data_IF_322108536044
#
_entry.id   IF_322108536044
#
_cell.length_a   1.000
_cell.length_b   1.000
_cell.length_c   1.000
_cell.angle_alpha   90.00
_cell.angle_beta   90.00
_cell.angle_gamma   90.00
#
_symmetry.space_group_name_H-M   'P 1'
#
loop_
_entity.id
_entity.type
_entity.pdbx_description
1 polymer ?
#
# COMPACT_ATOMS: atom_id res chain seq x y z
N UNK A 1 10.67 -3.70 -8.79
CA UNK A 1 10.69 -5.35 -10.31
C UNK A 1 12.10 -5.31 -9.62
N UNK A 2 12.69 -6.98 -9.43
CA UNK A 2 13.93 -7.78 -9.35
C UNK A 2 14.45 -8.45 -10.28
N UNK A 3 15.41 -8.03 -11.40
CA UNK A 3 16.23 -9.26 -12.15
C UNK A 3 17.23 -10.02 -11.76
N UNK A 4 17.01 -11.14 -10.69
CA UNK A 4 18.14 -12.44 -10.38
C UNK A 4 18.88 -12.30 -11.14
N UNK A 5 20.51 -11.69 -12.00
CA UNK A 5 21.34 -12.17 -12.24
C UNK A 5 22.10 -13.09 -11.03
N UNK A 6 22.19 -14.71 -12.07
CA UNK A 6 22.44 -15.42 -10.13
C UNK A 6 23.08 -15.35 -9.95
N UNK A 7 24.17 -14.11 -9.15
CA UNK A 7 25.24 -13.62 -8.53
C UNK A 7 24.72 -13.04 -7.56
N UNK A 8 24.10 -13.04 -6.59
CA UNK A 8 23.58 -12.37 -5.25
C UNK A 8 24.86 -12.69 -4.86
N UNK A 9 25.95 -11.18 -4.41
CA UNK A 9 26.77 -11.23 -3.56
C UNK A 9 26.31 -10.53 -2.52
N UNK A 10 25.63 -11.16 -1.39
CA UNK A 10 25.28 -10.37 -0.14
C UNK A 10 26.36 -9.54 0.50
N UNK A 11 25.55 -8.54 1.28
CA UNK A 11 26.55 -6.84 2.10
C UNK A 11 25.63 -6.03 1.61
N UNK A 12 24.25 -5.67 1.60
CA UNK A 12 23.61 -4.68 1.47
C UNK A 12 23.54 -4.03 0.29
N UNK A 13 24.69 -4.26 -0.84
CA UNK A 13 24.27 -3.70 -2.30
C UNK A 13 23.72 -5.28 -2.67
N UNK A 14 22.86 -4.76 -4.24
CA UNK A 14 21.96 -5.75 -4.65
C UNK A 14 23.28 -6.25 -6.09
N UNK A 15 24.11 -6.28 -5.43
CA UNK A 15 25.49 -6.82 -6.59
C UNK A 15 25.03 -7.93 -7.16
N UNK A 16 24.65 -8.08 -8.94
CA UNK A 16 23.99 -9.25 -9.16
C UNK A 16 22.17 -8.91 -9.21
N UNK A 17 21.78 -7.78 -8.65
CA UNK A 17 20.28 -7.69 -9.05
C UNK A 17 20.20 -6.17 -10.12
N UNK A 18 19.58 -6.93 -10.93
CA UNK A 18 18.89 -5.50 -11.46
C UNK A 18 17.28 -4.98 -11.26
N UNK A 19 17.48 -3.88 -10.42
CA UNK A 19 16.24 -3.38 -10.36
C UNK A 19 15.70 -2.37 -11.57
N UNK A 20 14.22 -2.82 -11.82
CA UNK A 20 13.63 -2.36 -13.19
C UNK A 20 12.65 -1.67 -12.14
N UNK A 21 12.12 -0.40 -13.01
CA UNK A 21 11.17 0.38 -12.94
C UNK A 21 9.91 0.10 -13.33
N UNK A 22 8.59 -0.24 -12.39
CA UNK A 22 7.66 -1.21 -12.29
C UNK A 22 7.04 0.19 -12.49
N UNK A 23 5.63 -0.25 -13.63
CA UNK A 23 4.11 0.23 -13.77
C UNK A 23 3.40 -0.48 -12.49
N UNK A 24 1.94 -0.10 -13.30
CA UNK A 24 0.99 -0.81 -12.45
C UNK A 24 0.50 -1.62 -12.82
N UNK A 25 1.35 -2.53 -12.92
CA UNK A 25 1.06 -4.02 -14.04
C UNK A 25 2.28 -4.88 -13.95
N UNK A 26 1.92 -6.03 -14.44
CA UNK A 26 3.07 -6.94 -14.05
C UNK A 26 3.12 -7.60 -15.12
N UNK A 27 3.44 -7.36 -16.47
CA UNK A 27 3.88 -7.16 -17.54
C UNK A 27 5.00 -7.65 -17.52
N UNK A 28 6.56 -7.29 -16.91
CA UNK A 28 7.61 -7.73 -16.45
C UNK A 28 7.77 -8.90 -16.61
N UNK A 29 7.17 -9.38 -15.18
CA UNK A 29 6.70 -11.07 -15.14
C UNK A 29 6.07 -11.73 -16.28
N UNK A 30 5.28 -11.47 -16.93
CA UNK A 30 4.57 -12.21 -17.55
C UNK A 30 5.58 -11.85 -18.82
N UNK A 31 6.43 -11.38 -19.11
CA UNK A 31 6.60 -11.44 -20.62
C UNK A 31 8.52 -12.01 -20.13
N UNK A 32 8.94 -12.63 -19.24
CA UNK A 32 9.61 -12.66 -18.55
C UNK A 32 11.16 -11.83 -18.53
N UNK A 33 10.88 -10.66 -18.71
CA UNK A 33 11.11 -9.24 -18.40
C UNK A 33 12.23 -9.43 -17.28
N UNK A 34 11.49 -9.79 -16.21
CA UNK A 34 11.79 -9.40 -14.78
C UNK A 34 11.56 -10.78 -14.10
N UNK A 35 12.58 -11.41 -13.18
CA UNK A 35 12.39 -12.79 -12.22
C UNK A 35 11.45 -12.62 -11.01
N UNK A 36 11.08 -11.03 -10.74
CA UNK A 36 9.48 -11.31 -9.52
C UNK A 36 9.42 -9.47 -9.96
N UNK A 37 8.32 -9.41 -9.27
CA UNK A 37 7.78 -8.01 -9.61
C UNK A 37 7.09 -7.74 -7.77
N UNK A 38 6.77 -6.53 -7.93
CA UNK A 38 6.14 -5.70 -6.45
C UNK A 38 4.86 -5.99 -6.75
N UNK A 39 3.72 -6.60 -5.68
CA UNK A 39 2.65 -6.52 -5.89
C UNK A 39 1.83 -6.30 -4.74
N UNK A 40 0.96 -5.90 -4.71
CA UNK A 40 -0.04 -5.30 -3.48
C UNK A 40 -1.18 -6.66 -3.56
N UNK A 41 -1.51 -7.45 -2.47
CA UNK A 41 -2.30 -8.65 -2.66
C UNK A 41 -3.31 -8.56 -2.49
N UNK A 42 -3.91 -7.56 -2.81
CA UNK A 42 -5.59 -6.71 -2.89
C UNK A 42 -5.27 -6.59 -4.75
N UNK A 43 -4.42 -6.00 -5.11
CA UNK A 43 -4.60 -5.88 -6.62
C UNK A 43 -3.25 -6.63 -7.50
N UNK A 44 -2.13 -5.82 -7.79
CA UNK A 44 -1.39 -6.97 -8.61
C UNK A 44 -0.90 -8.31 -8.97
N UNK A 45 -1.34 -9.06 -7.77
CA UNK A 45 -1.46 -10.27 -7.58
C UNK A 45 -2.31 -11.13 -8.22
N UNK A 46 -3.37 -10.52 -8.10
CA UNK A 46 -4.70 -11.01 -8.86
C UNK A 46 -4.38 -10.48 -10.46
N UNK A 47 -4.15 -9.58 -11.04
CA UNK A 47 -3.32 -9.66 -12.37
C UNK A 47 -2.10 -11.26 -12.88
N UNK A 48 -1.82 -11.73 -12.02
CA UNK A 48 -0.86 -12.62 -12.53
C UNK A 48 -1.77 -13.70 -12.40
N UNK A 49 -2.65 -13.73 -11.67
CA UNK A 49 -3.46 -15.01 -11.07
C UNK A 49 -4.38 -15.11 -13.02
N UNK A 50 -5.06 -13.97 -12.97
CA UNK A 50 -5.53 -14.24 -13.95
C UNK A 50 -5.33 -13.86 -15.43
N UNK A 51 -4.08 -13.72 -15.43
CA UNK A 51 -3.19 -13.96 -16.38
C UNK A 51 -2.71 -15.33 -16.97
N UNK A 52 -3.40 -16.32 -15.89
CA UNK A 52 -3.60 -17.95 -16.02
C UNK A 52 -2.13 -18.37 -15.14
N UNK A 53 -1.30 -17.72 -14.27
CA UNK A 53 -0.67 -18.14 -13.77
C UNK A 53 -0.99 -19.05 -12.33
N UNK A 54 -0.96 -20.09 -11.97
CA UNK A 54 -1.44 -21.27 -10.28
C UNK A 54 -0.84 -20.13 -9.82
N UNK A 55 -1.57 -20.31 -8.56
CA UNK A 55 -0.77 -19.88 -6.86
C UNK A 55 0.39 -20.69 -6.82
N UNK A 56 0.67 -21.78 -7.00
CA UNK A 56 1.25 -23.12 -6.73
C UNK A 56 2.41 -23.06 -7.62
N UNK A 57 2.16 -22.24 -9.03
CA UNK A 57 3.74 -22.02 -9.46
C UNK A 57 4.43 -20.47 -8.85
N UNK A 58 3.91 -19.82 -7.86
CA UNK A 58 4.47 -18.63 -7.33
C UNK A 58 5.24 -19.14 -6.29
N UNK A 59 6.24 -18.32 -6.17
CA UNK A 59 6.95 -18.14 -5.21
C UNK A 59 6.42 -16.83 -4.09
N UNK A 60 5.46 -16.39 -3.35
CA UNK A 60 5.34 -15.28 -2.80
C UNK A 60 6.31 -15.15 -1.47
N UNK A 61 6.67 -13.71 -1.07
CA UNK A 61 7.58 -13.05 -0.20
C UNK A 61 6.68 -12.32 0.24
N UNK A 62 6.15 -12.36 1.67
CA UNK A 62 5.10 -11.38 2.08
C UNK A 62 6.09 -10.63 3.39
N UNK A 63 5.66 -8.99 2.51
CA UNK A 63 6.68 -7.77 3.50
C UNK A 63 6.84 -8.51 4.66
N UNK A 64 5.75 -8.55 5.48
CA UNK A 64 5.26 -8.63 7.12
C UNK A 64 6.02 -9.90 7.30
N UNK A 65 6.25 -11.10 6.63
CA UNK A 65 7.20 -12.40 7.00
C UNK A 65 8.28 -12.04 6.92
N UNK A 66 9.03 -11.38 6.16
CA UNK A 66 10.26 -10.67 6.07
C UNK A 66 10.65 -9.77 7.20
N UNK A 67 10.09 -9.01 7.45
CA UNK A 67 10.35 -8.25 8.80
C UNK A 67 9.99 -6.62 8.22
N UNK A 68 10.12 -6.49 6.75
CA UNK A 68 10.44 -5.29 6.23
C UNK A 68 8.65 -4.34 6.09
N UNK A 69 7.56 -5.21 6.01
CA UNK A 69 6.51 -4.31 6.27
C UNK A 69 6.35 -3.26 6.32
N UNK A 70 6.40 -2.05 5.42
CA UNK A 70 5.97 -0.64 5.68
C UNK A 70 4.52 -0.19 5.35
N UNK A 71 4.31 0.77 6.45
CA UNK A 71 2.84 1.77 5.98
C UNK A 71 3.29 2.70 4.58
N UNK A 72 2.34 2.26 3.71
CA UNK A 72 2.18 3.05 2.06
C UNK A 72 1.12 3.96 1.85
N UNK A 73 -0.48 4.06 2.01
CA UNK A 73 -0.82 4.62 1.95
C UNK A 73 -1.23 6.04 3.49
N UNK A 74 -1.68 7.54 2.92
CA UNK A 74 -2.02 8.03 4.49
C UNK A 74 -2.29 9.10 3.45
N UNK A 75 -3.25 9.89 4.72
CA UNK A 75 -4.33 11.44 4.63
C UNK A 75 -2.42 12.26 5.24
N UNK A 76 -2.14 13.47 3.95
CA UNK A 76 -1.10 14.36 4.41
C UNK A 76 -1.54 15.40 4.35
N UNK A 77 -0.77 16.52 5.02
CA UNK A 77 -1.20 18.02 4.97
C UNK A 77 0.35 18.71 5.15
N UNK A 78 0.00 19.64 5.14
CA UNK A 78 1.16 20.99 5.29
C UNK A 78 0.99 21.26 6.75
N UNK A 79 2.15 21.13 7.65
CA UNK A 79 2.18 21.33 8.90
C UNK A 79 1.01 22.64 9.32
N UNK A 80 1.90 23.74 8.31
CA UNK A 80 1.15 24.93 8.99
C UNK A 80 -0.11 24.92 8.33
N UNK A 81 -0.52 24.11 7.90
CA UNK A 81 -2.37 24.32 7.27
C UNK A 81 -2.84 23.82 9.08
N UNK A 82 -2.33 23.01 9.68
CA UNK A 82 -3.07 22.33 11.15
C UNK A 82 -2.76 23.29 12.05
N UNK A 83 -2.22 24.38 11.43
CA UNK A 83 -1.97 25.56 12.81
C UNK A 83 -3.98 26.19 12.42
N UNK A 84 -4.32 26.10 11.39
CA UNK A 84 -5.73 27.01 10.96
C UNK A 84 -6.56 25.90 11.68
N UNK A 85 -7.55 26.27 12.77
CA UNK A 85 -8.50 25.73 13.81
C UNK A 85 -10.29 25.56 12.12
N UNK A 86 -10.28 26.38 11.34
CA UNK A 86 -10.89 25.93 10.11
C UNK A 86 -10.55 25.08 9.14
N UNK A 87 -8.90 25.23 9.03
CA UNK A 87 -9.03 23.56 8.10
C UNK A 87 -8.61 22.34 8.82
N UNK A 88 -8.54 22.48 10.00
CA UNK A 88 -8.34 21.27 10.79
C UNK A 88 -9.76 20.87 11.46
N UNK A 89 -10.64 21.83 11.44
CA UNK A 89 -11.82 21.05 11.67
C UNK A 89 -12.57 20.18 10.02
N UNK A 90 -12.01 21.24 9.13
CA UNK A 90 -12.79 20.43 8.16
C UNK A 90 -12.15 18.83 7.70
N UNK A 91 -10.74 18.97 7.95
CA UNK A 91 -10.33 17.61 7.73
C UNK A 91 -10.77 16.53 9.05
N UNK A 92 -11.01 17.23 9.95
CA UNK A 92 -11.91 16.11 10.86
C UNK A 92 -13.43 15.73 10.20
N UNK A 93 -13.88 16.74 9.61
CA UNK A 93 -14.74 16.12 8.75
C UNK A 93 -14.40 15.01 7.98
N UNK A 94 -13.71 15.76 7.01
CA UNK A 94 -13.24 14.68 5.88
C UNK A 94 -12.94 13.55 6.30
N UNK A 95 -12.19 13.05 7.38
CA UNK A 95 -11.57 11.84 8.10
C UNK A 95 -12.61 10.68 8.53
N UNK A 96 -13.98 11.85 8.89
CA UNK A 96 -14.72 11.39 9.74
C UNK A 96 -16.05 10.30 8.95
N UNK A 97 -16.23 11.29 7.62
CA UNK A 97 -16.50 10.90 5.98
C UNK A 97 -16.31 10.01 5.46
N UNK A 98 -14.56 10.06 5.53
CA UNK A 98 -13.89 8.96 4.62
C UNK A 98 -14.00 7.69 5.59
N UNK A 99 -14.35 7.61 6.83
CA UNK A 99 -13.72 6.26 7.27
C UNK A 99 -15.64 5.98 7.70
N UNK A 100 -16.93 6.89 7.47
CA UNK A 100 -17.69 6.34 7.42
C UNK A 100 -18.06 5.53 5.97
N UNK A 101 -17.41 5.74 4.73
CA UNK A 101 -17.23 5.23 3.77
C UNK A 101 -16.60 4.03 3.46
N UNK A 102 -15.63 3.72 4.36
CA UNK A 102 -14.84 2.89 4.50
C UNK A 102 -15.76 1.46 5.17
N UNK A 103 -16.32 2.07 6.15
CA UNK A 103 -17.18 0.73 7.05
C UNK A 103 -18.51 0.61 6.07
N UNK A 104 -18.91 1.02 5.11
CA UNK A 104 -19.98 1.07 4.25
C UNK A 104 -19.51 0.07 3.03
N UNK A 105 -18.34 0.09 2.31
CA UNK A 105 -17.51 -0.32 1.47
C UNK A 105 -17.45 -2.05 2.07
N UNK A 106 -17.22 -1.56 3.45
CA UNK A 106 -16.76 -3.23 4.39
C UNK A 106 -17.99 -4.09 4.37
N UNK A 107 -19.34 -3.25 4.75
CA UNK A 107 -20.60 -3.92 4.95
C UNK A 107 -21.14 -4.33 3.59
N UNK A 108 -20.61 -3.83 2.53
CA UNK A 108 -21.53 -3.32 1.40
C UNK A 108 -20.65 -3.56 -0.04
N UNK A 109 -19.31 -4.48 0.38
CA UNK A 109 -18.20 -5.01 -0.76
C UNK A 109 -18.77 -4.77 -2.67
N UNK A 110 -19.47 -5.30 -3.00
CA UNK A 110 -19.87 -5.73 -4.29
C UNK A 110 -20.53 -4.29 -4.88
N UNK A 111 -21.39 -3.48 -3.76
CA UNK A 111 -22.20 -2.16 -4.10
C UNK A 111 -20.66 -0.91 -4.32
N UNK A 112 -19.57 -1.27 -3.78
CA UNK A 112 -18.59 -0.19 -3.32
C UNK A 112 -17.58 -0.71 -4.60
N UNK A 113 -17.45 -2.01 -5.08
CA UNK A 113 -16.97 -2.04 -6.20
C UNK A 113 -17.30 -1.54 -7.79
N UNK A 114 -19.05 -1.66 -7.48
CA UNK A 114 -19.73 -1.01 -8.96
C UNK A 114 -19.51 0.69 -8.84
N UNK A 115 -19.55 1.43 -7.68
CA UNK A 115 -19.22 2.90 -6.94
C UNK A 115 -17.99 3.14 -7.63
N UNK A 116 -16.81 2.21 -7.34
CA UNK A 116 -15.51 2.56 -7.52
C UNK A 116 -15.44 2.64 -10.00
N UNK A 117 -16.17 1.67 -10.11
CA UNK A 117 -16.54 1.51 -12.03
C UNK A 117 -16.93 2.54 -12.27
N UNK A 118 -18.14 3.15 -11.72
CA UNK A 118 -19.02 3.91 -11.91
C UNK A 118 -17.90 5.42 -12.23
N UNK A 119 -16.78 5.62 -11.23
CA UNK A 119 -16.08 6.29 -11.11
C UNK A 119 -14.46 6.34 -12.11
N UNK A 120 -14.80 5.13 -12.90
CA UNK A 120 -13.24 5.09 -14.03
C UNK A 120 -13.39 5.42 -15.03
N UNK A 121 -12.79 6.71 -14.97
CA UNK A 121 -12.78 7.27 -16.50
C UNK A 121 -11.52 6.91 -17.19
N UNK A 122 -11.08 5.89 -16.74
CA UNK A 122 -9.91 5.21 -17.66
C UNK A 122 -10.65 4.33 -18.55
N UNK A 123 -11.91 3.23 -17.77
CA UNK A 123 -12.15 2.31 -18.43
C UNK A 123 -10.84 0.64 -18.19
N UNK A 124 -10.57 1.08 -17.46
CA UNK A 124 -9.08 0.15 -17.18
C UNK A 124 -9.86 -0.73 -16.37
N UNK A 125 -10.31 -0.46 -15.43
CA UNK A 125 -10.96 -1.72 -14.64
C UNK A 125 -11.94 -2.54 -15.03
N UNK A 126 -12.04 -3.89 -14.36
CA UNK A 126 -13.33 -4.73 -14.63
C UNK A 126 -14.18 -4.87 -13.49
N UNK A 127 -15.08 -5.20 -13.50
CA UNK A 127 -15.87 -5.95 -12.37
C UNK A 127 -15.73 -7.03 -11.83
N UNK A 128 -15.06 -8.16 -12.04
CA UNK A 128 -14.82 -9.07 -11.48
C UNK A 128 -13.62 -8.59 -11.01
N UNK A 129 -12.58 -8.05 -11.26
CA UNK A 129 -11.22 -7.79 -10.50
C UNK A 129 -11.59 -6.40 -9.56
N UNK A 130 -12.40 -5.34 -9.45
CA UNK A 130 -12.88 -4.71 -8.20
C UNK A 130 -13.36 -5.57 -7.49
N UNK A 131 -14.50 -6.32 -7.90
CA UNK A 131 -15.08 -7.02 -6.57
C UNK A 131 -13.92 -7.80 -5.58
N UNK A 132 -13.37 -8.30 -6.69
CA UNK A 132 -12.09 -9.33 -5.62
C UNK A 132 -11.27 -8.44 -4.96
N UNK A 133 -10.81 -7.46 -5.61
CA UNK A 133 -10.07 -6.09 -5.10
C UNK A 133 -10.74 -5.57 -3.54
N UNK A 134 -12.07 -5.48 -3.79
CA UNK A 134 -12.82 -4.89 -2.84
C UNK A 134 -13.01 -5.88 -1.29
N UNK A 135 -13.45 -6.91 -1.91
CA UNK A 135 -13.02 -8.03 -0.89
C UNK A 135 -12.07 -8.14 -0.34
N UNK A 136 -10.63 -8.09 -0.78
CA UNK A 136 -9.46 -8.24 -0.04
C UNK A 136 -8.96 -7.12 0.48
N UNK A 137 -9.37 -5.91 0.16
CA UNK A 137 -9.27 -5.05 1.15
C UNK A 137 -10.18 -4.42 1.87
N UNK A 138 -11.56 -5.17 2.58
CA UNK A 138 -12.31 -5.17 3.20
C UNK A 138 -11.37 -6.08 4.03
N UNK A 139 -10.78 -7.17 4.25
CA UNK A 139 -10.00 -8.05 4.72
C UNK A 139 -8.83 -7.32 5.20
N UNK A 140 -8.15 -6.47 4.95
CA UNK A 140 -7.35 -5.34 5.64
C UNK A 140 -7.74 -4.44 6.30
N UNK A 141 -9.18 -3.89 6.10
CA UNK A 141 -8.88 -2.46 6.82
C UNK A 141 -9.94 -3.09 8.36
N UNK A 142 -10.35 -4.70 8.24
CA UNK A 142 -11.26 -5.32 9.10
C UNK A 142 -10.82 -4.87 10.42
N UNK A 143 -11.89 -4.08 11.53
CA UNK A 143 -11.45 -3.73 12.94
C UNK A 143 -10.61 -2.47 12.87
N UNK A 144 -9.73 -1.63 11.65
CA UNK A 144 -9.60 -0.68 11.85
C UNK A 144 -10.27 0.69 12.28
N UNK A 145 -9.35 1.40 12.89
CA UNK A 145 -10.36 2.91 12.85
C UNK A 145 -9.93 4.22 11.93
N UNK A 146 -8.66 3.84 11.58
CA UNK A 146 -8.41 4.71 10.56
C UNK A 146 -7.32 5.49 11.04
N UNK A 147 -6.77 4.99 12.25
CA UNK A 147 -5.72 5.99 13.19
C UNK A 147 -4.70 5.59 12.94
N UNK A 148 -3.58 6.10 12.91
CA UNK A 148 -1.87 5.49 12.50
C UNK A 148 -1.78 5.00 13.67
N UNK A 149 -1.11 3.43 13.53
CA UNK A 149 -0.46 3.13 15.29
C UNK A 149 1.07 3.37 14.53
N UNK A 150 1.24 4.02 16.11
CA UNK A 150 2.91 4.30 16.68
C UNK A 150 3.70 2.86 16.21
N UNK A 151 3.29 1.71 16.69
CA UNK A 151 4.11 0.54 16.65
C UNK A 151 4.61 0.17 15.35
N UNK A 152 3.41 0.58 14.37
CA UNK A 152 3.75 0.50 12.55
C UNK A 152 4.77 1.68 12.16
N UNK A 153 4.22 3.13 12.59
CA UNK A 153 5.15 3.84 11.69
C UNK A 153 6.48 3.45 12.72
N UNK A 154 7.12 3.26 13.68
CA UNK A 154 8.03 3.10 13.85
C UNK A 154 9.33 1.80 13.30
N UNK A 155 8.24 0.81 12.90
CA UNK A 155 8.42 -0.53 11.85
C UNK A 155 9.15 0.13 10.57
N UNK A 156 8.16 1.06 10.03
CA UNK A 156 8.64 1.49 8.68
C UNK A 156 9.90 2.54 8.84
N UNK A 157 9.49 3.28 9.77
CA UNK A 157 11.29 4.29 9.77
C UNK A 157 12.42 2.96 9.91
N UNK A 158 12.24 1.81 11.13
CA UNK A 158 13.16 1.08 10.94
C UNK A 158 13.53 0.40 9.71
N UNK A 159 12.71 0.10 8.99
CA UNK A 159 12.81 -0.44 7.61
C UNK A 159 13.30 0.63 7.15
N UNK A 160 13.31 1.79 6.72
CA UNK A 160 13.99 2.95 6.21
C UNK A 160 14.86 3.29 6.07
N UNK A 161 15.27 2.88 7.28
CA UNK A 161 17.02 3.28 7.85
C UNK A 161 17.70 2.12 7.77
N UNK A 162 17.25 0.88 7.56
CA UNK A 162 18.16 -0.35 7.54
C UNK A 162 18.98 -0.62 5.97
N UNK A 163 18.83 0.62 5.11
CA UNK A 163 19.01 -0.12 3.36
C UNK A 163 20.15 0.02 3.65
N UNK A 164 21.49 -0.57 4.72
CA UNK A 164 23.14 -0.89 4.07
C UNK A 164 23.60 0.25 4.21
N UNK A 165 24.67 0.52 3.11
CA UNK A 165 25.28 1.82 2.67
C UNK A 165 24.07 2.97 2.16
N UNK A 166 23.25 2.52 1.71
CA UNK A 166 22.67 3.57 1.58
C UNK A 166 21.03 3.30 1.65
N UNK A 167 20.86 4.11 2.80
CA UNK A 167 19.46 3.71 3.71
C UNK A 167 18.15 4.80 2.96
N UNK A 168 17.39 4.72 2.44
CA UNK A 168 16.07 5.32 2.08
C UNK A 168 15.91 6.65 2.73
N UNK A 169 16.83 6.59 4.37
CA UNK A 169 16.60 7.98 5.50
C UNK A 169 17.47 7.71 6.26
N UNK A 170 18.18 9.03 6.62
CA UNK A 170 19.59 9.00 6.94
C UNK A 170 19.67 8.96 8.32
N UNK A 171 18.43 9.49 9.20
CA UNK A 171 18.37 10.20 10.22
C UNK A 171 16.62 10.02 10.87
N UNK A 172 15.86 9.52 11.65
CA UNK A 172 14.59 9.51 12.08
C UNK A 172 13.99 10.64 11.92
N UNK A 173 12.73 10.18 11.84
CA UNK A 173 11.73 11.75 11.36
C UNK A 173 11.52 12.36 12.48
N UNK A 174 10.95 13.53 12.88
CA UNK A 174 10.65 14.28 13.56
C UNK A 174 9.38 15.51 13.57
N UNK A 175 8.18 14.51 14.11
CA UNK A 175 6.94 15.58 14.00
C UNK A 175 5.79 15.06 12.24
N UNK A 176 6.96 13.50 12.14
CA UNK A 176 5.83 13.47 10.48
C UNK A 176 4.34 12.94 11.08
N UNK A 177 3.75 12.68 12.01
CA UNK A 177 2.75 12.28 12.06
C UNK A 177 1.79 13.31 13.48
N UNK A 178 0.78 12.98 13.36
CA UNK A 178 -0.28 13.37 14.58
C UNK A 178 -1.70 12.78 14.73
N UNK A 179 -2.21 12.60 16.11
CA UNK A 179 -3.32 12.46 16.26
C UNK A 179 -4.24 13.32 16.39
N UNK A 180 -3.74 14.68 15.91
CA UNK A 180 -4.81 15.76 16.41
C UNK A 180 -6.45 15.41 15.64
N UNK A 181 -6.08 14.88 14.27
CA UNK A 181 -7.48 15.07 13.85
C UNK A 181 -8.21 13.68 13.83
N UNK A 182 -7.13 12.70 14.04
CA UNK A 182 -8.04 11.25 13.80
C UNK A 182 -8.80 10.84 15.34
N UNK A 183 -8.10 11.83 16.58
CA UNK A 183 -8.97 11.39 17.70
C UNK A 183 -9.72 12.66 17.86
N UNK A 184 -10.31 13.38 17.30
CA UNK A 184 -11.56 14.23 17.01
C UNK A 184 -12.48 13.36 15.99
N UNK A 185 -12.27 13.52 15.12
CA UNK A 185 -12.72 12.40 13.72
C UNK A 185 -13.60 11.37 14.53
N UNK A 186 -12.62 10.44 14.99
CA UNK A 186 -13.25 9.01 15.93
C UNK A 186 -13.47 8.66 16.92
N UNK A 187 -14.17 9.79 17.64
CA UNK A 187 -14.93 9.91 18.90
C UNK A 187 -16.59 8.86 18.78
#
# INVERSE_FOLDING_TARGET
VVNLDHRWRGEGSAGGVTVLKQGFNVDPLLQKQAACVSTMTYNEYWQVIDAGISPDDLVTFKYEDQGVATLEDGLYVLEDRLADPAFAETMVKFVRASMKGWKYAEANPDEAAMIVLENDETGAQTEAHQKRMMGEIAKLTAGSNGALDEAYYQRTVAALMSGGSDPVITKEPEGAWTHQITDKALQ
#
